data_IF_231155136386
#
_entry.id   IF_231155136386
#
_cell.length_a   1.000
_cell.length_b   1.000
_cell.length_c   1.000
_cell.angle_alpha   90.00
_cell.angle_beta   90.00
_cell.angle_gamma   90.00
#
_symmetry.space_group_name_H-M   'P 1'
#
loop_
_entity.id
_entity.type
_entity.pdbx_description
1 polymer ?
#
# COMPACT_ATOMS: atom_id res chain seq x y z
N UNK A 1 -10.67 -57.77 -21.29
CA UNK A 1 -9.98 -57.05 -20.48
C UNK A 1 -9.53 -55.70 -21.03
N UNK A 2 -8.75 -55.40 -22.20
CA UNK A 2 -8.40 -54.20 -22.29
C UNK A 2 -9.28 -52.52 -22.51
N UNK A 3 -10.79 -53.08 -22.86
CA UNK A 3 -11.49 -52.07 -22.93
C UNK A 3 -11.92 -51.43 -21.79
N UNK A 4 -12.04 -52.06 -20.26
CA UNK A 4 -12.44 -51.79 -19.12
C UNK A 4 -11.67 -50.79 -18.35
N UNK A 5 -10.48 -51.34 -18.50
CA UNK A 5 -8.92 -50.45 -18.16
C UNK A 5 -9.21 -49.21 -18.59
N UNK A 6 -9.08 -48.62 -20.10
CA UNK A 6 -9.17 -47.51 -20.49
C UNK A 6 -10.33 -46.84 -20.38
N UNK A 7 -11.25 -47.20 -19.50
CA UNK A 7 -12.56 -46.55 -19.11
C UNK A 7 -12.54 -45.96 -17.24
N UNK A 8 -11.82 -46.76 -16.78
CA UNK A 8 -11.51 -46.58 -15.29
C UNK A 8 -10.39 -45.65 -15.53
N UNK A 9 -8.90 -45.79 -16.62
CA UNK A 9 -8.37 -44.40 -16.73
C UNK A 9 -8.78 -42.91 -17.21
N UNK A 10 -9.82 -43.30 -17.70
CA UNK A 10 -10.72 -41.79 -18.15
C UNK A 10 -11.39 -41.21 -16.72
N UNK A 11 -11.92 -41.95 -16.52
CA UNK A 11 -12.85 -41.31 -14.72
C UNK A 11 -11.65 -41.24 -13.87
N UNK A 12 -10.45 -41.67 -13.99
CA UNK A 12 -9.45 -41.41 -12.80
C UNK A 12 -8.72 -40.27 -13.11
N UNK A 13 -8.36 -40.08 -14.27
CA UNK A 13 -7.69 -38.81 -15.13
C UNK A 13 -9.36 -37.83 -14.99
N UNK A 14 -10.51 -37.87 -14.92
CA UNK A 14 -11.71 -36.71 -14.87
C UNK A 14 -11.76 -36.20 -13.43
N UNK A 15 -11.75 -37.28 -12.28
CA UNK A 15 -11.69 -36.86 -10.74
C UNK A 15 -10.46 -36.13 -10.43
N UNK A 16 -9.52 -36.71 -11.62
CA UNK A 16 -8.13 -35.95 -11.11
C UNK A 16 -8.55 -34.66 -11.52
N UNK A 17 -9.15 -34.06 -12.70
CA UNK A 17 -8.85 -32.70 -13.33
C UNK A 17 -10.02 -31.96 -12.55
N UNK A 18 -11.14 -32.93 -12.21
CA UNK A 18 -12.53 -31.70 -10.84
C UNK A 18 -11.10 -31.64 -9.63
N UNK A 19 -10.58 -32.76 -8.70
CA UNK A 19 -9.41 -32.37 -7.87
C UNK A 19 -8.74 -30.67 -8.09
N UNK A 20 -8.29 -31.56 -9.30
CA UNK A 20 -7.25 -29.89 -9.58
C UNK A 20 -8.11 -28.59 -9.61
N UNK A 21 -9.19 -28.54 -10.63
CA UNK A 21 -10.05 -27.34 -10.71
C UNK A 21 -10.65 -26.72 -9.22
N UNK A 22 -11.52 -27.98 -8.70
CA UNK A 22 -11.77 -27.81 -7.25
C UNK A 22 -10.54 -27.06 -6.60
N UNK A 23 -9.44 -27.38 -6.63
CA UNK A 23 -8.15 -26.56 -5.37
C UNK A 23 -7.99 -25.79 -6.13
N UNK A 24 -7.73 -25.20 -7.38
CA UNK A 24 -7.58 -24.01 -8.14
C UNK A 24 -8.92 -22.92 -7.77
N UNK A 25 -9.56 -23.21 -7.66
CA UNK A 25 -10.94 -22.58 -7.44
C UNK A 25 -10.96 -22.13 -5.90
N UNK A 26 -10.36 -23.02 -5.20
CA UNK A 26 -9.96 -22.40 -3.87
C UNK A 26 -8.80 -21.59 -3.87
N UNK A 27 -8.08 -21.48 -3.90
CA UNK A 27 -6.61 -21.13 -4.52
C UNK A 27 -7.10 -19.78 -4.77
N UNK A 28 -7.76 -19.47 -5.96
CA UNK A 28 -8.54 -18.07 -6.07
C UNK A 28 -9.10 -17.43 -6.14
N UNK A 29 -10.22 -17.93 -5.12
CA UNK A 29 -11.58 -17.46 -4.85
C UNK A 29 -11.65 -17.54 -3.65
N UNK A 30 -10.73 -18.04 -2.95
CA UNK A 30 -11.04 -18.56 -1.34
C UNK A 30 -9.80 -17.98 -0.54
N UNK A 31 -8.70 -18.46 -0.81
CA UNK A 31 -7.64 -18.40 -0.25
C UNK A 31 -6.93 -16.44 -0.19
N UNK A 32 -7.32 -15.60 -1.27
CA UNK A 32 -6.76 -14.35 -1.34
C UNK A 32 -7.68 -14.02 0.36
N UNK A 33 -8.76 -14.21 0.10
CA UNK A 33 -9.91 -13.24 1.03
C UNK A 33 -9.70 -13.73 2.85
N UNK A 34 -9.29 -15.01 3.07
CA UNK A 34 -8.30 -15.64 3.91
C UNK A 34 -6.95 -15.09 4.12
N UNK A 35 -6.33 -15.10 3.16
CA UNK A 35 -4.87 -14.13 3.88
C UNK A 35 -5.03 -13.02 3.94
N UNK A 36 -5.75 -11.56 3.58
CA UNK A 36 -6.39 -10.62 3.94
C UNK A 36 -7.04 -10.12 4.97
N UNK A 37 -7.79 -11.20 5.54
CA UNK A 37 -8.25 -11.25 7.17
C UNK A 37 -7.32 -11.81 8.36
N UNK A 38 -6.68 -12.56 7.70
CA UNK A 38 -5.02 -12.82 8.05
C UNK A 38 -4.16 -11.89 8.81
N UNK A 39 -3.76 -11.36 7.54
CA UNK A 39 -3.06 -10.16 7.70
C UNK A 39 -3.84 -8.66 8.17
N UNK A 40 -4.79 -8.39 8.25
CA UNK A 40 -5.80 -7.24 8.10
C UNK A 40 -6.82 -7.74 9.30
N UNK A 41 -6.06 -7.59 10.76
CA UNK A 41 -7.86 -8.60 11.50
C UNK A 41 -7.54 -6.64 12.11
N UNK A 42 -9.35 -6.72 12.34
CA UNK A 42 -10.51 -6.33 12.71
C UNK A 42 -10.54 -6.28 14.74
N UNK A 43 -9.57 -5.60 14.99
CA UNK A 43 -9.24 -6.07 16.72
C UNK A 43 -10.40 -6.06 17.47
N UNK A 44 -11.10 -4.39 17.18
CA UNK A 44 -12.61 -3.73 17.93
C UNK A 44 -13.60 -4.32 16.64
N UNK A 45 -14.60 -4.69 16.98
CA UNK A 45 -15.82 -4.99 16.91
C UNK A 45 -17.10 -3.95 16.98
N UNK A 46 -17.42 -3.27 16.31
CA UNK A 46 -18.68 -2.27 16.14
C UNK A 46 -19.79 -3.16 16.99
N UNK A 47 -20.57 -1.67 18.16
CA UNK A 47 -20.65 -0.97 18.05
C UNK A 47 -19.31 -0.19 18.70
N UNK A 48 -18.67 0.89 17.77
CA UNK A 48 -18.01 1.51 18.65
C UNK A 48 -18.66 2.86 19.73
N UNK A 49 -17.80 2.64 21.39
CA UNK A 49 -18.07 3.53 22.38
C UNK A 49 -17.29 4.71 21.82
N UNK A 50 -18.02 6.22 21.84
CA UNK A 50 -17.16 7.03 21.80
C UNK A 50 -18.39 7.99 22.80
N UNK A 51 -17.76 8.92 23.43
CA UNK A 51 -18.22 9.96 24.68
C UNK A 51 -18.89 11.04 23.43
N UNK A 52 -20.19 12.00 23.11
CA UNK A 52 -20.97 12.52 22.54
C UNK A 52 -19.51 13.45 22.59
N UNK A 53 -18.95 14.21 23.14
CA UNK A 53 -17.99 14.64 22.69
C UNK A 53 -17.16 15.06 22.03
N UNK A 54 -16.31 13.65 22.05
CA UNK A 54 -15.75 13.20 21.51
C UNK A 54 -16.10 12.79 19.52
N UNK A 55 -17.40 12.62 19.51
CA UNK A 55 -18.29 12.36 18.40
C UNK A 55 -18.19 14.19 17.70
N UNK A 56 -18.74 15.26 18.89
CA UNK A 56 -19.29 16.51 17.95
C UNK A 56 -17.72 17.06 17.77
N UNK A 57 -16.61 16.48 18.31
CA UNK A 57 -15.25 17.00 17.98
C UNK A 57 -15.01 16.17 16.84
N UNK A 58 -15.25 15.02 16.83
CA UNK A 58 -14.68 14.17 15.15
C UNK A 58 -15.50 14.57 14.30
N UNK A 59 -16.64 14.64 14.36
CA UNK A 59 -17.69 15.32 12.97
C UNK A 59 -17.00 16.58 12.01
N UNK A 60 -16.33 17.78 13.36
CA UNK A 60 -15.91 18.57 12.69
C UNK A 60 -14.88 19.06 12.11
N UNK A 61 -13.85 17.70 12.49
CA UNK A 61 -12.39 18.08 11.92
C UNK A 61 -12.02 17.42 10.64
N UNK A 62 -11.40 17.97 10.04
CA UNK A 62 -10.66 17.32 8.92
C UNK A 62 -10.02 16.25 9.00
N UNK A 63 -9.92 14.80 9.05
CA UNK A 63 -8.87 14.09 9.63
C UNK A 63 -8.02 13.04 8.35
N UNK A 64 -7.09 13.86 8.24
CA UNK A 64 -6.29 13.08 7.24
C UNK A 64 -5.40 12.00 7.54
N UNK A 65 -5.59 10.81 6.38
CA UNK A 65 -4.60 9.49 6.89
C UNK A 65 -4.13 9.40 6.11
N UNK A 66 -2.61 9.35 6.48
CA UNK A 66 -1.16 9.18 5.84
C UNK A 66 -0.76 7.87 5.04
N UNK A 67 -1.45 7.05 5.40
CA UNK A 67 -0.71 5.56 4.85
C UNK A 67 -2.01 4.48 5.25
N UNK A 68 -1.93 4.26 3.62
CA UNK A 68 -2.62 2.51 4.17
C UNK A 68 -2.47 1.40 2.82
N UNK A 69 -2.40 0.54 2.69
CA UNK A 69 -1.86 -0.35 2.28
C UNK A 69 -2.86 -1.07 1.46
N UNK A 70 -4.33 -0.33 1.21
CA UNK A 70 -5.37 -0.99 0.95
C UNK A 70 -5.47 -1.67 -0.29
N UNK A 71 -4.65 -0.92 -1.16
CA UNK A 71 -4.57 -1.48 -2.63
C UNK A 71 -3.86 -2.66 -3.24
N UNK A 72 -2.78 -3.40 -2.17
CA UNK A 72 -2.19 -4.81 -1.70
C UNK A 72 -3.29 -5.70 -2.15
N UNK A 73 -4.44 -5.30 -1.82
CA UNK A 73 -5.42 -6.50 -1.35
C UNK A 73 -6.91 -6.49 -2.83
N UNK A 74 -7.36 -7.13 -3.31
CA UNK A 74 -8.27 -7.53 -4.67
C UNK A 74 -9.75 -7.10 -4.05
N UNK A 75 -9.98 -6.76 -2.90
CA UNK A 75 -11.32 -6.33 -2.67
C UNK A 75 -11.46 -4.86 -3.31
N UNK A 76 -13.04 -5.17 -3.64
CA UNK A 76 -13.64 -3.50 -4.44
C UNK A 76 -13.42 -2.74 -2.92
N UNK A 77 -12.83 -1.70 -3.24
CA UNK A 77 -12.63 -0.37 -2.21
C UNK A 77 -13.75 0.30 -2.55
N UNK A 78 -14.41 0.14 -3.35
CA UNK A 78 -15.93 1.21 -3.77
C UNK A 78 -17.21 0.29 -3.05
N UNK A 79 -16.90 -0.54 -1.91
CA UNK A 79 -17.89 -1.36 -1.11
C UNK A 79 -17.74 -1.77 -0.14
N UNK A 80 -18.70 -1.70 0.48
CA UNK A 80 -18.51 -2.42 2.34
C UNK A 80 -17.73 -3.60 2.57
N UNK A 81 -16.47 -3.58 2.71
CA UNK A 81 -15.86 -4.59 2.68
C UNK A 81 -16.36 -5.49 4.32
N UNK A 82 -16.41 -6.76 4.45
CA UNK A 82 -16.51 -7.41 5.51
C UNK A 82 -15.06 -8.03 6.21
N UNK A 83 -13.84 -7.38 5.37
CA UNK A 83 -12.57 -7.62 5.88
C UNK A 83 -11.84 -6.41 5.41
N UNK A 84 -10.36 -6.12 6.36
CA UNK A 84 -9.86 -5.02 6.24
C UNK A 84 -10.17 -3.78 7.15
N UNK A 85 -9.26 -3.08 6.95
CA UNK A 85 -9.93 -1.63 7.59
C UNK A 85 -10.31 -0.02 6.74
N UNK A 86 -10.15 -0.42 5.45
CA UNK A 86 -10.53 0.78 4.46
C UNK A 86 -11.05 0.57 3.58
N UNK A 87 -12.34 1.22 3.23
CA UNK A 87 -13.09 0.90 2.18
C UNK A 87 -13.55 2.29 2.31
N UNK A 88 -14.37 2.93 0.97
CA UNK A 88 -14.97 3.86 0.67
C UNK A 88 -16.15 4.64 1.94
N UNK A 89 -17.51 3.71 1.52
CA UNK A 89 -18.04 3.63 2.90
C UNK A 89 -17.65 3.98 4.30
N UNK A 90 -16.37 3.20 4.64
CA UNK A 90 -16.02 3.28 5.70
C UNK A 90 -15.26 4.88 5.94
N UNK A 91 -14.25 5.21 5.21
CA UNK A 91 -13.83 6.36 4.98
C UNK A 91 -15.05 7.37 5.17
N UNK A 92 -16.12 7.60 4.15
CA UNK A 92 -16.80 8.52 4.45
C UNK A 92 -18.09 8.06 6.36
N UNK A 93 -18.25 7.81 6.41
CA UNK A 93 -18.86 7.52 7.49
C UNK A 93 -18.00 7.67 8.50
N UNK A 94 -16.51 7.24 8.90
CA UNK A 94 -15.42 7.74 9.62
C UNK A 94 -15.39 9.32 9.54
N UNK A 95 -15.80 10.01 8.42
CA UNK A 95 -14.97 11.70 8.58
C UNK A 95 -13.69 11.41 8.10
N UNK A 96 -13.34 10.42 7.50
CA UNK A 96 -12.07 10.55 6.22
C UNK A 96 -12.26 11.87 5.60
N UNK A 97 -11.34 12.36 5.44
CA UNK A 97 -11.05 14.22 4.98
C UNK A 97 -10.25 13.56 3.84
N UNK A 98 -9.19 12.74 3.84
CA UNK A 98 -8.09 12.30 2.76
C UNK A 98 -7.36 11.38 3.63
N UNK A 99 -6.88 10.49 2.53
CA UNK A 99 -6.56 9.08 2.59
C UNK A 99 -4.86 8.80 1.86
N UNK A 100 -4.08 8.72 2.11
CA UNK A 100 -3.10 7.95 1.47
C UNK A 100 -2.97 6.32 1.19
N UNK A 101 -3.29 6.38 -0.24
CA UNK A 101 -3.31 4.78 -0.60
C UNK A 101 -1.81 4.78 -0.91
N UNK A 102 -1.02 3.62 0.22
CA UNK A 102 0.57 3.56 -0.08
C UNK A 102 0.21 2.32 -1.03
N UNK A 103 1.52 2.20 -1.61
CA UNK A 103 1.87 1.24 -2.47
C UNK A 103 3.04 0.19 -2.29
N UNK A 104 3.23 -0.65 -1.19
CA UNK A 104 3.63 -1.84 -1.16
C UNK A 104 3.92 -3.11 -1.85
N UNK A 105 5.57 -2.92 -2.64
CA UNK A 105 6.04 -3.99 -4.11
C UNK A 105 6.50 -5.12 -3.69
N UNK A 106 7.23 -4.81 -2.40
CA UNK A 106 8.28 -6.22 -1.69
C UNK A 106 8.03 -6.04 -0.53
N UNK A 107 7.74 -7.63 0.06
CA UNK A 107 8.49 -8.36 1.81
C UNK A 107 8.97 -9.42 2.02
N UNK A 108 9.90 -9.26 2.73
CA UNK A 108 10.61 -10.52 3.11
C UNK A 108 9.95 -11.63 3.65
N UNK A 109 10.36 -12.82 3.49
CA UNK A 109 10.31 -13.73 4.36
C UNK A 109 10.50 -13.71 5.63
N UNK A 110 9.70 -14.20 6.92
CA UNK A 110 10.31 -14.12 8.11
C UNK A 110 10.10 -12.70 8.32
N UNK A 111 9.57 -11.97 7.94
CA UNK A 111 9.34 -10.07 7.90
C UNK A 111 9.17 -9.50 9.79
N UNK A 112 9.95 -9.13 10.33
CA UNK A 112 10.51 -8.52 11.31
C UNK A 112 10.87 -7.23 11.48
N UNK A 113 10.83 -6.47 13.22
CA UNK A 113 10.86 -4.94 12.60
C UNK A 113 12.61 -4.91 13.05
N UNK A 114 12.94 -5.95 13.60
CA UNK A 114 14.52 -5.51 14.02
C UNK A 114 15.65 -5.88 12.32
N UNK A 115 16.03 -7.01 11.82
CA UNK A 115 16.20 -7.33 10.51
C UNK A 115 15.97 -7.81 9.65
N UNK A 116 15.56 -7.36 8.57
CA UNK A 116 15.55 -8.21 6.75
C UNK A 116 16.46 -8.09 6.05
N UNK A 117 16.47 -9.55 4.93
CA UNK A 117 17.48 -9.60 3.73
C UNK A 117 15.96 -9.07 2.77
N UNK A 118 16.87 -8.49 1.48
CA UNK A 118 15.92 -8.66 0.43
C UNK A 118 15.61 -9.74 -0.38
N UNK A 119 16.41 -10.77 -0.30
CA UNK A 119 16.67 -12.01 -0.50
C UNK A 119 15.48 -12.45 -1.06
N UNK A 120 13.91 -12.26 -0.72
CA UNK A 120 12.71 -13.02 -0.34
C UNK A 120 11.65 -11.78 -1.16
N UNK A 121 10.80 -12.70 -1.33
CA UNK A 121 9.61 -11.91 -1.75
C UNK A 121 8.21 -12.57 -1.46
N UNK A 122 7.54 -12.30 -0.54
CA UNK A 122 6.02 -12.79 0.07
C UNK A 122 4.84 -12.30 -1.30
N UNK A 123 4.64 -11.04 -2.21
CA UNK A 123 3.96 -10.46 -2.48
C UNK A 123 3.96 -11.37 -4.15
N UNK A 124 5.34 -11.63 -4.54
CA UNK A 124 5.18 -12.21 -5.88
C UNK A 124 4.24 -13.67 -5.65
N UNK A 125 3.73 -14.28 -4.77
CA UNK A 125 3.34 -15.07 -4.59
C UNK A 125 1.50 -15.29 -4.33
N UNK A 126 1.52 -13.80 -3.38
CA UNK A 126 0.25 -13.48 -3.32
C UNK A 126 -0.60 -12.87 -4.43
N UNK A 127 0.71 -11.53 -5.36
CA UNK A 127 -0.02 -11.63 -7.37
C UNK A 127 -0.44 -12.65 -7.41
N UNK A 128 0.16 -13.69 -7.85
CA UNK A 128 -0.15 -14.97 -8.68
C UNK A 128 -1.37 -15.49 -7.67
N UNK A 129 -1.94 -15.63 -6.81
CA UNK A 129 -2.91 -16.10 -5.90
C UNK A 129 -4.06 -15.16 -6.22
N UNK A 130 -3.94 -13.64 -6.08
CA UNK A 130 -4.71 -12.69 -6.58
C UNK A 130 -5.15 -12.49 -8.00
N UNK A 131 -4.06 -13.39 -8.89
CA UNK A 131 -4.75 -12.93 -10.21
C UNK A 131 -4.21 -11.48 -11.05
N UNK A 132 -3.31 -10.99 -10.21
CA UNK A 132 -2.60 -9.62 -10.74
C UNK A 132 -1.89 -10.33 -12.06
N UNK A 133 -2.07 -8.92 -12.94
CA UNK A 133 -1.76 -9.44 -14.16
C UNK A 133 -0.11 -9.73 -14.31
N UNK A 134 0.17 -10.80 -15.03
CA UNK A 134 1.30 -11.35 -15.38
C UNK A 134 2.57 -10.85 -15.44
N UNK A 135 2.62 -9.28 -15.92
CA UNK A 135 3.78 -8.22 -16.13
C UNK A 135 4.00 -7.79 -14.11
N UNK A 136 3.08 -7.99 -13.73
CA UNK A 136 3.58 -7.59 -12.22
C UNK A 136 4.15 -8.81 -11.40
N UNK A 137 3.88 -10.07 -11.77
CA UNK A 137 4.79 -11.26 -10.64
C UNK A 137 6.20 -10.75 -10.68
N UNK A 138 7.08 -10.64 -11.84
CA UNK A 138 8.49 -10.08 -11.98
C UNK A 138 8.75 -8.91 -11.21
N UNK A 139 7.86 -7.76 -11.77
CA UNK A 139 8.12 -6.49 -12.05
C UNK A 139 7.75 -5.88 -10.68
N UNK A 140 8.57 -4.99 -9.42
CA UNK A 140 8.27 -3.99 -8.61
C UNK A 140 7.48 -2.75 -9.42
N UNK A 141 8.06 -2.29 -10.58
CA UNK A 141 8.01 -1.17 -11.02
C UNK A 141 6.00 -1.62 -11.52
N UNK A 142 5.91 -2.63 -12.26
CA UNK A 142 4.41 -3.18 -13.02
C UNK A 142 3.39 -3.21 -11.44
N UNK A 143 3.95 -3.32 -10.49
CA UNK A 143 3.04 -3.61 -9.74
C UNK A 143 2.86 -2.44 -9.01
N UNK A 144 3.57 -1.21 -8.90
CA UNK A 144 2.97 0.00 -8.95
C UNK A 144 2.20 0.50 -9.71
N UNK A 145 1.98 -0.11 -11.28
CA UNK A 145 1.10 0.81 -12.13
C UNK A 145 -0.03 0.40 -11.80
N UNK A 146 0.04 -1.16 -11.87
CA UNK A 146 -1.37 -1.85 -11.04
C UNK A 146 -2.24 -1.76 -10.36
N UNK A 147 -1.30 -1.51 -9.10
CA UNK A 147 -1.99 -0.96 -7.91
C UNK A 147 -2.43 0.38 -7.89
N UNK A 148 -1.64 1.27 -8.57
CA UNK A 148 -2.05 3.02 -9.08
C UNK A 148 -3.14 2.70 -10.03
N UNK A 149 -3.70 1.70 -10.90
CA UNK A 149 -4.93 1.21 -11.69
C UNK A 149 -5.87 1.20 -10.69
N UNK A 150 -5.69 0.56 -9.69
CA UNK A 150 -7.18 0.25 -8.74
C UNK A 150 -7.79 1.12 -8.26
N UNK A 151 -6.58 2.40 -7.79
CA UNK A 151 -7.08 3.85 -7.00
C UNK A 151 -8.17 4.76 -8.13
N UNK A 152 -7.51 4.95 -9.60
CA UNK A 152 -8.07 5.16 -10.62
C UNK A 152 -9.16 4.68 -10.92
N UNK A 153 -9.29 3.55 -10.81
CA UNK A 153 -10.86 2.52 -11.48
C UNK A 153 -11.84 2.55 -9.68
N UNK A 154 -11.21 3.16 -8.65
CA UNK A 154 -12.08 3.32 -7.66
C UNK A 154 -12.34 5.08 -8.05
N UNK A 155 -11.51 6.19 -8.44
CA UNK A 155 -12.27 7.02 -8.05
C UNK A 155 -13.10 7.18 -9.68
N UNK A 156 -13.02 6.52 -10.74
CA UNK A 156 -13.86 7.06 -11.86
C UNK A 156 -15.09 6.18 -11.48
N UNK A 157 -15.06 4.56 -10.66
CA UNK A 157 -16.31 4.24 -10.34
C UNK A 157 -17.15 4.63 -9.01
N UNK A 158 -16.75 5.52 -8.32
CA UNK A 158 -17.18 6.32 -7.27
C UNK A 158 -18.66 7.21 -6.99
N UNK A 159 -18.94 7.41 -8.37
CA UNK A 159 -19.66 8.22 -8.98
C UNK A 159 -19.83 9.78 -8.29
N UNK A 160 -18.38 10.19 -8.23
CA UNK A 160 -17.75 11.58 -7.95
C UNK A 160 -17.95 11.44 -5.83
N UNK A 161 -17.95 10.22 -5.79
CA UNK A 161 -17.99 10.36 -4.18
C UNK A 161 -16.11 9.68 -3.52
N UNK A 162 -15.18 9.68 -4.54
CA UNK A 162 -14.27 9.41 -4.53
C UNK A 162 -13.29 10.36 -4.98
N UNK A 163 -12.79 11.15 -4.62
CA UNK A 163 -11.72 12.60 -5.41
C UNK A 163 -10.42 11.76 -5.43
N UNK A 164 -9.77 11.18 -6.49
CA UNK A 164 -8.26 11.65 -6.50
C UNK A 164 -7.70 13.00 -6.11
N UNK A 165 -6.54 12.83 -5.66
CA UNK A 165 -6.17 14.35 -5.42
C UNK A 165 -4.46 13.71 -6.29
N UNK A 166 -4.45 14.38 -7.07
CA UNK A 166 -2.80 14.97 -7.74
C UNK A 166 -2.45 16.10 -8.10
N UNK A 167 -2.89 17.06 -7.13
CA UNK A 167 -2.34 18.74 -7.20
C UNK A 167 -3.24 19.49 -6.02
N UNK A 168 -2.28 20.36 -5.73
CA UNK A 168 -2.90 21.31 -4.50
C UNK A 168 -4.32 21.69 -5.13
N UNK A 169 -4.59 22.28 -6.22
CA UNK A 169 -5.26 22.58 -6.91
C UNK A 169 -6.44 21.62 -6.60
N UNK A 170 -6.09 20.27 -7.14
CA UNK A 170 -7.23 18.93 -6.80
C UNK A 170 -7.91 19.10 -5.50
N UNK A 171 -6.73 19.18 -4.60
CA UNK A 171 -7.51 19.34 -2.91
C UNK A 171 -7.97 20.41 -2.08
N UNK A 172 -7.77 21.50 -2.93
CA UNK A 172 -8.44 23.18 -3.05
C UNK A 172 -9.41 23.01 -3.44
N UNK A 173 -9.89 22.33 -4.25
CA UNK A 173 -11.40 22.20 -5.03
C UNK A 173 -12.11 21.04 -4.24
N UNK A 174 -11.44 20.21 -4.14
CA UNK A 174 -12.41 19.19 -3.09
C UNK A 174 -12.51 19.67 -1.54
N UNK A 175 -11.73 20.70 -1.41
CA UNK A 175 -12.03 20.81 0.59
C UNK A 175 -13.19 21.69 0.28
N UNK A 176 -13.34 23.12 -0.97
CA UNK A 176 -14.50 23.39 -1.19
C UNK A 176 -15.74 22.48 -1.48
N UNK A 177 -15.95 21.97 -2.17
CA UNK A 177 -16.99 20.97 -2.59
C UNK A 177 -17.52 19.86 -1.28
N UNK A 178 -16.27 19.31 -0.98
CA UNK A 178 -16.50 18.86 0.94
C UNK A 178 -17.60 19.69 1.58
N UNK A 179 -17.14 20.87 2.00
CA UNK A 179 -18.04 21.98 2.76
C UNK A 179 -19.69 22.25 2.46
N UNK A 180 -19.47 21.59 0.55
CA UNK A 180 -21.11 21.69 0.11
C UNK A 180 -22.00 20.50 0.20
N UNK A 181 -20.51 19.31 0.03
CA UNK A 181 -21.66 18.00 -0.13
C UNK A 181 -21.03 17.47 1.22
N UNK A 182 -21.64 16.41 2.08
CA UNK A 182 -21.21 15.78 2.71
C UNK A 182 -21.61 14.26 1.94
N UNK A 183 -20.33 13.38 2.45
CA UNK A 183 -20.87 12.04 2.01
C UNK A 183 -20.31 12.01 0.86
N UNK A 184 -18.39 12.72 0.75
CA UNK A 184 -17.40 12.33 0.06
C UNK A 184 -16.04 11.83 0.43
N UNK A 185 -15.15 11.60 -0.10
CA UNK A 185 -13.74 11.30 0.43
C UNK A 185 -13.00 11.68 -0.44
N UNK A 186 -11.40 11.76 -0.21
CA UNK A 186 -10.46 12.29 -1.03
C UNK A 186 -9.43 10.71 -1.03
N UNK A 187 -8.39 10.91 -1.92
CA UNK A 187 -7.00 10.18 -1.64
C UNK A 187 -5.92 10.22 -2.59
N UNK A 188 -4.90 10.32 -2.26
CA UNK A 188 -3.66 9.99 -3.41
C UNK A 188 -2.77 9.11 -3.08
N UNK A 189 -1.91 8.82 -4.14
CA UNK A 189 -0.94 7.99 -4.24
C UNK A 189 0.40 8.03 -3.51
N UNK A 190 0.54 7.44 -2.70
CA UNK A 190 1.94 6.95 -2.09
C UNK A 190 2.85 5.72 -2.44
N UNK A 191 4.19 5.53 -2.39
CA UNK A 191 4.61 4.53 -2.72
C UNK A 191 5.43 4.04 -1.43
N UNK A 192 5.71 2.68 -0.96
CA UNK A 192 6.34 2.55 0.16
C UNK A 192 7.90 1.68 0.00
N UNK A 193 8.57 2.19 -0.24
CA UNK A 193 10.16 2.01 -0.56
C UNK A 193 10.46 2.06 -1.81
N UNK A 194 11.91 2.53 -1.89
CA UNK A 194 12.39 2.93 -3.42
C UNK A 194 12.67 1.45 -4.10
N UNK A 195 12.77 0.83 -3.55
CA UNK A 195 12.97 -1.31 -4.07
C UNK A 195 11.74 -1.05 -5.51
N UNK A 196 10.60 -0.51 -5.61
CA UNK A 196 9.59 0.08 -6.20
C UNK A 196 10.11 0.30 -7.77
N UNK A 197 11.93 1.10 -7.81
CA UNK A 197 12.54 1.95 -9.00
C UNK A 197 13.31 1.07 -9.67
N UNK A 198 12.87 -0.37 -9.02
CA UNK A 198 14.04 -1.29 -9.78
C UNK A 198 15.31 -1.22 -10.69
N UNK A 199 16.11 0.05 -9.73
CA UNK A 199 17.38 0.78 -9.91
C UNK A 199 17.26 1.96 -10.85
N UNK A 200 16.06 2.04 -11.04
CA UNK A 200 16.23 3.37 -12.29
C UNK A 200 15.20 4.45 -11.45
N UNK A 201 16.25 6.00 -11.35
CA UNK A 201 15.01 6.69 -10.65
C UNK A 201 14.93 7.31 -12.01
N UNK A 202 14.45 6.99 -13.37
CA UNK A 202 13.65 7.56 -14.59
C UNK A 202 12.16 7.26 -13.70
N UNK A 203 11.93 6.09 -13.15
CA UNK A 203 10.86 5.85 -12.41
C UNK A 203 9.96 6.59 -11.73
N UNK A 204 10.53 7.52 -11.12
CA UNK A 204 10.38 8.38 -10.41
C UNK A 204 9.14 9.33 -11.04
N UNK A 205 9.56 9.85 -12.12
CA UNK A 205 8.83 10.38 -13.78
C UNK A 205 7.54 9.40 -13.69
N UNK A 206 7.80 8.33 -14.30
CA UNK A 206 6.91 7.63 -14.67
C UNK A 206 5.79 7.46 -13.40
N UNK A 207 6.03 7.43 -12.14
CA UNK A 207 5.22 7.17 -11.13
C UNK A 207 4.50 8.69 -10.70
N UNK A 208 5.08 9.64 -10.56
CA UNK A 208 4.51 11.03 -10.73
C UNK A 208 3.63 11.04 -11.61
N UNK A 209 3.72 10.65 -12.90
CA UNK A 209 3.03 10.69 -14.21
C UNK A 209 1.59 10.05 -14.07
N UNK A 210 1.46 8.83 -13.25
CA UNK A 210 0.60 8.12 -13.16
C UNK A 210 -0.10 8.27 -11.91
N UNK A 211 0.20 9.46 -10.88
CA UNK A 211 -0.46 10.30 -10.22
C UNK A 211 0.04 9.78 -8.98
N UNK A 212 1.14 9.34 -8.63
CA UNK A 212 1.81 9.04 -7.27
C UNK A 212 2.21 10.40 -6.69
N UNK A 213 2.62 10.60 -5.59
CA UNK A 213 2.62 11.88 -4.98
C UNK A 213 3.64 12.06 -3.70
N UNK A 214 3.82 10.89 -3.00
CA UNK A 214 4.48 10.15 -1.89
C UNK A 214 5.49 9.45 -2.55
N UNK A 215 6.46 9.26 -1.63
CA UNK A 215 7.10 7.89 -2.00
C UNK A 215 8.28 8.06 -0.59
N UNK A 216 7.99 7.31 -0.15
CA UNK A 216 9.62 6.55 0.85
C UNK A 216 10.70 5.79 0.63
N UNK A 217 11.51 6.26 1.08
CA UNK A 217 12.93 5.93 0.49
C UNK A 217 13.56 4.74 0.99
N UNK A 218 12.97 4.15 2.26
CA UNK A 218 13.20 2.56 2.18
C UNK A 218 11.65 1.94 3.28
N UNK A 219 12.36 0.41 3.21
CA UNK A 219 11.11 -0.21 3.77
C UNK A 219 11.36 -0.93 4.59
N UNK A 220 11.15 -2.40 4.26
CA UNK A 220 11.55 -3.44 5.63
C UNK A 220 12.76 -4.01 5.52
N UNK A 221 13.73 -3.60 4.33
CA UNK A 221 15.35 -3.82 4.04
C UNK A 221 15.88 -2.62 3.54
N UNK A 222 17.04 -2.49 3.29
CA UNK A 222 18.38 -1.77 2.85
C UNK A 222 17.63 -2.02 1.47
N UNK A 223 18.33 -0.60 0.36
CA UNK A 223 17.93 -0.89 -0.87
C UNK A 223 18.96 -0.03 -1.24
N UNK A 224 19.56 0.39 -2.80
CA UNK A 224 20.64 0.89 -3.50
C UNK A 224 20.31 2.53 -3.49
N UNK A 225 19.39 2.93 -2.60
CA UNK A 225 18.73 4.37 -1.94
C UNK A 225 19.62 4.59 -0.27
N UNK A 226 19.58 4.07 0.21
CA UNK A 226 20.28 3.97 1.74
C UNK A 226 19.39 2.82 2.36
N UNK A 227 19.67 3.07 3.96
CA UNK A 227 19.46 2.04 5.17
C UNK A 227 17.93 2.10 5.70
N UNK A 228 17.62 1.07 5.45
CA UNK A 228 16.23 0.72 6.24
C UNK A 228 16.63 0.88 8.10
N UNK A 229 15.64 1.46 8.73
CA UNK A 229 15.72 0.79 10.20
C UNK A 229 15.23 -0.38 10.67
N UNK A 230 14.88 -1.30 9.59
CA UNK A 230 14.50 -2.59 9.51
C UNK A 230 15.86 -3.60 8.91
N UNK A 231 16.32 -2.93 7.93
CA UNK A 231 17.66 -3.41 7.08
C UNK A 231 18.86 -4.11 7.73
N UNK A 232 19.71 -4.52 7.50
CA UNK A 232 21.06 -5.26 7.82
C UNK A 232 21.98 -4.45 8.20
N UNK A 233 22.00 -2.85 7.48
CA UNK A 233 23.35 -2.20 7.29
C UNK A 233 22.77 -1.52 8.05
N UNK A 234 21.18 -1.02 7.69
CA UNK A 234 21.00 0.54 8.48
C UNK A 234 21.53 1.55 8.21
N UNK A 235 22.61 1.57 7.07
CA UNK A 235 23.35 2.91 6.74
C UNK A 235 22.73 4.33 6.51
N UNK A 236 23.30 4.91 6.13
CA UNK A 236 23.02 6.35 5.69
C UNK A 236 22.61 6.49 4.11
N UNK A 237 22.12 7.95 3.80
CA UNK A 237 22.23 7.91 2.06
C UNK A 237 23.17 7.51 1.30
N UNK A 238 22.62 6.72 -0.12
CA UNK A 238 23.73 6.38 -0.90
C UNK A 238 23.75 7.89 -1.57
N UNK A 239 24.79 7.90 -2.67
CA UNK A 239 24.52 9.06 -3.49
C UNK A 239 23.32 9.07 -4.42
N UNK A 240 23.03 7.92 -4.87
CA UNK A 240 21.56 7.81 -5.65
C UNK A 240 20.87 8.04 -4.77
N UNK A 241 20.50 7.53 -3.70
CA UNK A 241 19.91 8.77 -2.66
C UNK A 241 19.44 9.96 -2.50
N UNK A 242 20.38 10.55 -2.36
CA UNK A 242 20.67 12.37 -2.43
C UNK A 242 20.41 12.68 -3.59
N UNK A 243 20.27 11.93 -5.38
CA UNK A 243 19.77 12.16 -6.23
C UNK A 243 18.60 12.29 -6.27
N UNK A 244 17.76 10.86 -5.70
CA UNK A 244 16.58 10.84 -5.42
C UNK A 244 15.68 11.97 -4.83
N UNK A 245 15.62 12.27 -3.63
CA UNK A 245 15.31 13.21 -2.96
C UNK A 245 15.48 14.61 -4.07
N UNK A 246 16.25 15.17 -4.33
CA UNK A 246 16.63 16.00 -5.39
C UNK A 246 15.16 15.87 -6.81
N UNK A 247 15.90 14.74 -6.99
CA UNK A 247 14.48 14.62 -8.42
C UNK A 247 13.16 14.86 -7.92
N UNK A 248 12.62 13.79 -6.52
CA UNK A 248 11.47 14.11 -5.87
C UNK A 248 11.26 15.77 -5.36
N UNK A 249 11.91 16.44 -5.18
CA UNK A 249 11.90 17.80 -4.38
C UNK A 249 11.06 18.41 -5.78
N UNK A 250 12.43 18.12 -6.75
CA UNK A 250 12.26 18.78 -8.43
C UNK A 250 10.97 18.79 -8.55
N UNK A 251 9.96 17.75 -8.91
CA UNK A 251 8.49 17.60 -9.10
C UNK A 251 7.68 17.59 -7.93
N UNK A 252 8.08 18.11 -6.63
CA UNK A 252 7.08 18.43 -5.78
C UNK A 252 6.30 17.14 -5.19
N UNK A 253 7.29 16.26 -5.09
CA UNK A 253 6.31 15.01 -4.71
C UNK A 253 7.09 15.19 -3.17
N UNK A 254 6.21 14.13 -2.10
CA UNK A 254 6.39 14.41 -0.57
C UNK A 254 7.68 13.32 -0.79
N UNK A 255 8.65 13.80 0.47
CA UNK A 255 9.54 12.76 0.59
C UNK A 255 9.13 12.37 1.57
N UNK A 256 8.67 10.70 2.17
CA UNK A 256 8.56 10.44 3.50
C UNK A 256 9.56 9.05 3.87
N UNK A 257 9.67 9.32 5.21
CA UNK A 257 11.31 8.75 6.44
C UNK A 257 10.47 7.66 6.64
N UNK A 258 9.34 6.86 6.72
CA UNK A 258 8.62 6.06 7.61
C UNK A 258 9.83 5.02 6.62
N UNK A 259 9.87 3.80 7.57
CA UNK A 259 10.98 3.00 7.98
C UNK A 259 12.19 3.43 7.78
N UNK A 260 12.97 4.21 7.43
CA UNK A 260 14.37 4.78 7.24
C UNK A 260 15.12 4.53 8.41
N UNK A 261 16.79 4.61 8.36
CA UNK A 261 17.33 4.26 9.53
C UNK A 261 17.15 5.60 10.32
N UNK A 262 18.04 5.51 11.17
CA UNK A 262 18.22 6.91 11.91
C UNK A 262 19.37 7.76 11.35
N UNK A 263 20.18 7.14 10.54
CA UNK A 263 20.91 7.71 9.28
C UNK A 263 20.82 8.10 8.53
N UNK A 264 19.58 7.91 7.70
CA UNK A 264 18.86 8.12 6.00
C UNK A 264 18.22 9.57 6.67
N UNK A 265 17.71 9.70 8.15
CA UNK A 265 16.89 10.42 8.55
C UNK A 265 17.78 12.19 8.42
N UNK A 266 18.87 11.94 9.85
CA UNK A 266 19.66 12.97 9.02
C UNK A 266 20.24 13.40 8.06
N UNK A 267 20.69 12.25 7.08
CA UNK A 267 21.24 12.93 5.73
C UNK A 267 20.43 13.73 5.03
N UNK A 268 18.72 12.71 5.74
CA UNK A 268 17.56 13.94 4.26
C UNK A 268 17.40 14.92 4.92
N UNK A 269 17.98 14.97 6.61
CA UNK A 269 17.58 16.39 7.03
C UNK A 269 18.45 17.52 6.17
N UNK A 270 19.47 16.63 6.23
CA UNK A 270 20.96 17.83 5.96
C UNK A 270 20.88 18.59 4.43
N UNK A 271 20.03 17.51 3.76
CA UNK A 271 20.18 17.96 1.87
C UNK A 271 18.84 18.58 1.91
N UNK A 272 17.75 18.04 2.53
CA UNK A 272 16.02 18.48 1.91
C UNK A 272 16.12 20.13 1.81
N UNK A 273 15.23 20.58 1.21
CA UNK A 273 14.81 21.98 0.56
C UNK A 273 13.54 22.03 1.30
N UNK A 274 12.45 21.10 1.14
CA UNK A 274 11.31 21.36 1.26
C UNK A 274 11.07 20.16 2.48
N UNK A 275 9.55 20.20 3.50
CA UNK A 275 9.04 19.75 4.24
C UNK A 275 9.37 17.71 3.87
N UNK A 276 10.06 17.35 5.04
CA UNK A 276 10.14 15.65 5.06
C UNK A 276 8.24 15.21 6.00
N UNK A 277 8.38 14.30 5.73
CA UNK A 277 7.22 13.84 6.13
C UNK A 277 7.69 12.33 6.84
N UNK A 278 6.85 11.58 7.61
CA UNK A 278 7.11 10.34 8.33
C UNK A 278 5.40 9.76 8.50
N UNK A 279 5.24 9.46 7.14
CA UNK A 279 3.66 9.73 6.87
C UNK A 279 3.11 8.16 8.13
N UNK A 280 4.22 7.07 8.53
CA UNK A 280 3.24 6.88 9.77
C UNK A 280 4.54 6.04 10.75
N UNK A 281 4.41 6.49 12.31
CA UNK A 281 6.16 5.73 13.27
C UNK A 281 5.14 6.15 14.33
N UNK A 282 5.74 6.00 15.28
CA UNK A 282 5.37 6.36 16.71
C UNK A 282 6.76 7.06 17.50
N UNK A 283 6.35 7.08 18.44
CA UNK A 283 7.24 7.62 19.76
C UNK A 283 8.18 7.07 20.38
N UNK A 284 10.02 6.95 20.37
CA UNK A 284 10.45 5.67 21.33
C UNK A 284 10.26 6.12 22.83
N UNK A 285 10.14 7.44 23.56
CA UNK A 285 9.56 7.23 24.29
C UNK A 285 8.19 6.62 25.48
N UNK A 286 7.26 6.75 24.08
CA UNK A 286 6.71 5.55 25.13
C UNK A 286 6.70 4.38 24.33
N UNK A 287 7.58 3.91 23.48
CA UNK A 287 7.42 2.36 23.20
C UNK A 287 9.06 2.71 21.92
N UNK A 288 9.96 1.97 23.37
CA UNK A 288 11.21 1.83 22.85
C UNK A 288 11.69 1.30 21.38
N UNK A 289 11.37 1.27 20.05
CA UNK A 289 11.84 -0.07 18.93
C UNK A 289 12.65 0.54 17.87
N UNK A 290 13.01 0.08 16.96
CA UNK A 290 13.67 0.41 15.64
C UNK A 290 12.76 1.47 14.52
N UNK A 291 11.40 1.13 15.00
CA UNK A 291 10.90 1.68 13.87
C UNK A 291 10.12 2.93 14.44
N UNK A 292 10.18 3.42 15.53
CA UNK A 292 9.60 4.84 15.98
C UNK A 292 10.80 5.54 16.20
N UNK A 293 10.76 6.91 16.00
CA UNK A 293 11.30 8.16 16.16
C UNK A 293 11.40 8.44 17.72
#
# INVERSE_FOLDING_TARGET
MKLKSKSLWRRLLLVIAIILLLGLAIVFFILPAQLEKRYNPVLIQPPYQASDRARELHRRLFVADLHADSLLWSRDLAERGTRGHVDLPRLIEGNVGLQAFTIVTKTPRGLNIESNSDRTDNITLLAIVERWPMRAWGSLKERVLYQTGKLHDLAARSDGRFVLIKTSADLSSYLERRQREPGISAGFLGIEGAHALEGDLGNIDLFFDNGVRMMALTHFFDNDIGGSAHGLQKGGLTEKGKEMIMRMQARHMIVDLAHASPKVIEDALAISTAPLVASHTGVKGTCNNTRNL
#
